data_IF_690783945328
#
_entry.id   IF_690783945328
#
_cell.length_a   1.000
_cell.length_b   1.000
_cell.length_c   1.000
_cell.angle_alpha   90.00
_cell.angle_beta   90.00
_cell.angle_gamma   90.00
#
_symmetry.space_group_name_H-M   'P 1'
#
loop_
_entity.id
_entity.type
_entity.pdbx_description
1 polymer ?
#
# COMPACT_ATOMS: atom_id res chain seq x y z
N UNK A 1 12.46 16.45 18.17
CA UNK A 1 11.76 15.00 19.12
C UNK A 1 10.45 15.03 18.51
N UNK A 2 9.16 15.57 19.04
CA UNK A 2 7.99 14.99 18.60
C UNK A 2 7.13 15.24 17.03
N UNK A 3 8.19 15.90 16.28
CA UNK A 3 7.56 15.75 14.69
C UNK A 3 7.84 14.83 14.05
N UNK A 4 9.18 13.66 14.30
CA UNK A 4 9.41 12.30 13.35
C UNK A 4 8.61 11.21 14.11
N UNK A 5 8.19 11.13 15.00
CA UNK A 5 7.16 10.43 15.78
C UNK A 5 5.50 10.69 15.25
N UNK A 6 5.29 11.73 14.76
CA UNK A 6 4.07 12.30 14.90
C UNK A 6 3.72 11.85 13.00
N UNK A 7 5.14 12.19 12.22
CA UNK A 7 5.15 11.73 10.59
C UNK A 7 4.80 10.53 10.36
N UNK A 8 5.40 9.70 11.56
CA UNK A 8 5.27 7.57 11.20
C UNK A 8 3.83 7.86 11.87
N UNK A 9 3.42 8.08 12.91
CA UNK A 9 2.27 7.57 12.93
C UNK A 9 1.16 7.97 12.63
N UNK A 10 1.15 9.30 11.57
CA UNK A 10 0.34 9.42 10.33
C UNK A 10 0.58 8.57 9.10
N UNK A 11 1.57 8.53 9.02
CA UNK A 11 1.72 7.56 7.53
C UNK A 11 1.32 6.48 7.56
N UNK A 12 1.22 5.79 9.00
CA UNK A 12 1.55 4.20 9.51
C UNK A 12 -0.22 4.31 9.29
N UNK A 13 -1.00 4.99 10.05
CA UNK A 13 -2.64 4.94 10.45
C UNK A 13 -3.07 5.02 9.07
N UNK A 14 -2.82 6.02 7.80
CA UNK A 14 -3.39 6.10 6.31
C UNK A 14 -3.11 5.14 5.38
N UNK A 15 -2.08 4.38 5.28
CA UNK A 15 -1.52 3.40 5.22
C UNK A 15 -1.86 2.19 5.75
N UNK A 16 -2.64 1.85 6.77
CA UNK A 16 -3.39 0.53 7.78
C UNK A 16 -4.96 0.91 7.11
N UNK A 17 -5.54 2.44 7.28
CA UNK A 17 -6.74 1.97 6.64
C UNK A 17 -6.93 1.71 5.35
N UNK A 18 -6.21 2.49 4.55
CA UNK A 18 -5.85 1.96 2.92
C UNK A 18 -6.07 0.83 2.29
N UNK A 19 -5.02 -0.14 3.12
CA UNK A 19 -4.74 -1.19 2.90
C UNK A 19 -5.90 -2.47 3.26
N UNK A 20 -6.10 -2.08 4.11
CA UNK A 20 -7.43 -2.95 5.48
C UNK A 20 -8.79 -2.69 4.55
N UNK A 21 -8.84 -1.64 4.19
CA UNK A 21 -10.52 -1.53 3.61
C UNK A 21 -10.21 -1.61 2.17
N UNK A 22 -9.29 -1.89 1.50
CA UNK A 22 -9.23 -2.49 -0.12
C UNK A 22 -8.70 -3.65 -0.17
N UNK A 23 -8.26 -4.59 1.19
CA UNK A 23 -8.14 -5.91 1.85
C UNK A 23 -9.18 -6.50 1.51
N UNK A 24 -9.86 -6.55 2.75
CA UNK A 24 -10.92 -6.19 2.74
C UNK A 24 -12.31 -6.48 1.62
N UNK A 25 -12.19 -5.60 0.76
CA UNK A 25 -13.00 -5.45 -0.56
C UNK A 25 -12.66 -6.38 -0.97
N UNK A 26 -11.27 -6.84 -1.38
CA UNK A 26 -10.75 -7.56 -2.56
C UNK A 26 -11.31 -9.07 -2.14
N UNK A 27 -11.38 -9.38 -0.63
CA UNK A 27 -11.32 -10.77 0.11
C UNK A 27 -12.69 -11.53 0.18
N UNK A 28 -13.67 -10.59 0.51
CA UNK A 28 -15.04 -10.48 0.77
C UNK A 28 -15.40 -10.39 -0.52
N UNK A 29 -15.55 -9.19 -1.93
CA UNK A 29 -16.62 -8.63 -2.43
C UNK A 29 -15.71 -8.79 -3.59
N UNK A 30 -14.48 -9.84 -4.44
CA UNK A 30 -13.58 -9.85 -5.64
C UNK A 30 -14.40 -9.38 -6.87
N UNK A 31 -15.43 -9.75 -6.69
CA UNK A 31 -15.98 -9.84 -8.68
C UNK A 31 -16.86 -8.03 -8.55
N UNK A 32 -17.51 -7.62 -7.06
CA UNK A 32 -17.96 -6.10 -7.42
C UNK A 32 -16.90 -4.98 -7.65
N UNK A 33 -15.41 -5.61 -6.71
CA UNK A 33 -14.21 -5.04 -6.61
C UNK A 33 -13.57 -4.88 -7.89
N UNK A 34 -13.79 -5.79 -9.18
CA UNK A 34 -13.00 -5.88 -10.34
C UNK A 34 -14.52 -5.18 -11.03
N UNK A 35 -15.24 -5.19 -10.78
CA UNK A 35 -16.50 -4.72 -11.80
C UNK A 35 -16.50 -2.80 -11.42
N UNK A 36 -16.11 -2.44 -10.10
CA UNK A 36 -15.17 -1.04 -9.85
C UNK A 36 -14.73 -1.14 -10.65
N UNK A 37 -13.39 -1.33 -10.63
CA UNK A 37 -12.09 -0.84 -11.33
C UNK A 37 -11.91 -1.03 -12.85
N UNK A 38 -12.50 -2.33 -13.42
CA UNK A 38 -12.34 -2.69 -14.92
C UNK A 38 -13.10 -2.91 -15.49
N UNK A 39 -14.90 -2.27 -14.70
CA UNK A 39 -16.00 -2.49 -15.11
C UNK A 39 -16.73 -3.65 -15.51
N UNK A 40 -17.94 -3.41 -15.34
CA UNK A 40 -18.63 -4.76 -15.53
C UNK A 40 -18.98 -5.55 -16.42
N UNK A 41 -18.69 -5.05 -17.57
CA UNK A 41 -18.09 -5.81 -18.63
C UNK A 41 -16.66 -7.40 -18.19
N UNK A 42 -16.23 -6.72 -17.78
CA UNK A 42 -14.30 -7.11 -17.04
C UNK A 42 -15.10 -8.44 -15.94
N UNK A 43 -15.86 -7.68 -14.80
CA UNK A 43 -16.88 -8.68 -13.88
C UNK A 43 -17.97 -9.75 -14.04
N UNK A 44 -18.25 -10.02 -15.80
CA UNK A 44 -18.61 -10.91 -15.80
C UNK A 44 -17.75 -11.87 -17.07
N UNK A 45 -16.75 -11.36 -17.18
CA UNK A 45 -15.86 -12.07 -18.28
C UNK A 45 -14.37 -13.04 -17.65
N UNK A 46 -14.88 -12.26 -15.93
CA UNK A 46 -13.49 -13.22 -15.17
C UNK A 46 -13.67 -14.82 -15.08
N UNK A 47 -12.60 -15.43 -14.55
CA UNK A 47 -12.08 -16.77 -14.27
C UNK A 47 -11.76 -16.99 -12.98
N UNK A 48 -12.35 -18.25 -12.42
CA UNK A 48 -11.93 -18.58 -11.04
C UNK A 48 -10.50 -18.60 -10.75
N UNK A 49 -9.63 -18.58 -11.58
CA UNK A 49 -8.33 -18.14 -11.21
C UNK A 49 -8.07 -16.80 -11.20
N UNK A 50 -8.58 -15.98 -11.66
CA UNK A 50 -8.42 -14.34 -11.82
C UNK A 50 -9.42 -13.94 -9.85
N UNK A 51 -10.55 -14.77 -9.73
CA UNK A 51 -11.07 -14.33 -8.40
C UNK A 51 -10.21 -14.84 -7.36
N UNK A 52 -9.41 -16.23 -7.44
CA UNK A 52 -8.33 -16.68 -5.98
C UNK A 52 -7.47 -15.17 -6.47
N UNK A 53 -6.68 -15.15 -7.37
CA UNK A 53 -5.51 -14.10 -7.29
C UNK A 53 -6.15 -12.89 -6.72
N UNK A 54 -6.97 -11.84 -7.07
CA UNK A 54 -7.86 -11.16 -6.59
C UNK A 54 -8.00 -11.44 -4.81
N UNK A 55 -8.50 -12.53 -4.27
CA UNK A 55 -8.54 -12.84 -2.89
C UNK A 55 -7.06 -12.88 -2.03
N UNK A 56 -6.37 -13.80 -2.89
CA UNK A 56 -4.67 -13.65 -2.28
C UNK A 56 -4.25 -11.98 -2.21
N UNK A 57 -4.62 -11.32 -3.28
CA UNK A 57 -4.01 -9.93 -3.39
C UNK A 57 -5.01 -9.53 -1.92
N UNK A 58 -5.95 -9.49 -1.94
CA UNK A 58 -6.82 -8.84 -0.90
C UNK A 58 -6.16 -9.34 0.28
N UNK A 59 -5.76 -10.97 1.10
CA UNK A 59 -5.10 -11.02 1.85
C UNK A 59 -3.54 -10.57 2.60
N UNK A 60 -2.95 -9.98 1.35
CA UNK A 60 -1.28 -9.42 1.22
C UNK A 60 -2.18 -7.90 1.85
N UNK A 61 -2.72 -7.51 1.29
CA UNK A 61 -2.99 -5.91 1.36
C UNK A 61 -3.62 -5.94 2.71
N UNK A 62 -4.72 -6.51 3.37
CA UNK A 62 -4.98 -6.58 4.74
C UNK A 62 -3.60 -7.44 5.86
N UNK A 63 -2.78 -8.25 5.58
CA UNK A 63 -1.77 -8.14 6.19
C UNK A 63 -0.84 -6.89 6.50
N UNK A 64 -0.64 -6.32 5.10
CA UNK A 64 0.15 -5.13 5.69
C UNK A 64 -0.45 -4.03 5.88
N UNK A 65 -1.94 -3.93 5.64
CA UNK A 65 -2.90 -2.94 6.65
C UNK A 65 -3.01 -3.23 7.92
N UNK A 66 -2.90 -4.36 8.45
CA UNK A 66 -2.68 -4.74 10.11
C UNK A 66 -1.59 -4.47 10.61
N UNK A 67 -0.46 -4.87 9.77
CA UNK A 67 1.12 -4.28 10.22
C UNK A 67 1.06 -2.83 10.06
N UNK A 68 0.66 -2.11 9.20
CA UNK A 68 1.06 -0.19 9.81
C UNK A 68 0.27 -0.47 11.26
N UNK A 69 -1.45 -0.70 10.89
CA UNK A 69 -2.10 -0.72 12.12
C UNK A 69 -1.18 -1.02 13.11
N UNK A 70 -0.44 -1.66 13.38
CA UNK A 70 0.15 -2.29 14.83
C UNK A 70 1.18 -1.24 14.69
N UNK A 71 2.53 -0.69 13.67
CA UNK A 71 3.18 -0.09 13.99
C UNK A 71 3.36 1.55 14.02
N UNK A 72 1.62 1.67 13.73
CA UNK A 72 1.21 3.40 13.91
C UNK A 72 2.11 4.18 15.25
N UNK A 73 2.17 3.24 17.02
CA UNK A 73 2.63 3.72 17.75
C UNK A 73 4.11 3.72 18.32
N UNK A 74 5.10 3.01 17.15
CA UNK A 74 6.55 2.66 17.33
C UNK A 74 7.78 3.32 16.76
N UNK A 75 8.41 3.35 17.38
CA UNK A 75 9.92 4.40 16.78
C UNK A 75 9.75 3.49 15.30
N UNK A 76 9.59 4.09 14.12
CA UNK A 76 9.71 3.67 13.18
C UNK A 76 11.44 3.58 12.87
N UNK A 77 12.60 3.58 13.43
CA UNK A 77 13.78 3.40 13.25
C UNK A 77 14.45 1.91 13.72
N UNK A 78 15.40 1.53 13.66
CA UNK A 78 16.57 0.79 14.02
C UNK A 78 16.02 -0.44 13.35
N UNK A 79 16.11 -2.05 14.31
CA UNK A 79 16.39 -2.89 13.54
C UNK A 79 14.48 -3.57 13.53
N UNK A 80 14.14 -2.91 14.36
CA UNK A 80 12.43 -3.07 14.42
C UNK A 80 11.63 -2.37 13.68
N UNK A 81 11.73 -1.22 13.36
CA UNK A 81 10.79 -0.14 12.38
C UNK A 81 11.80 -0.40 11.10
N UNK A 82 12.89 -0.16 10.62
CA UNK A 82 13.09 0.00 9.07
C UNK A 82 12.43 -1.32 8.03
N UNK A 83 12.10 -2.22 8.78
CA UNK A 83 12.04 -3.75 8.04
C UNK A 83 10.31 -3.33 7.43
N UNK A 84 10.14 -2.75 8.35
CA UNK A 84 8.31 -2.40 8.36
C UNK A 84 8.27 -1.49 6.95
N UNK A 85 9.36 -0.47 7.56
CA UNK A 85 9.36 1.13 6.58
C UNK A 85 9.27 0.62 5.37
N UNK A 86 10.27 -0.42 4.81
CA UNK A 86 11.01 -1.05 3.68
C UNK A 86 9.94 -1.89 2.98
N UNK A 87 9.32 -2.81 4.01
CA UNK A 87 8.44 -3.29 3.49
C UNK A 87 7.28 -2.67 2.32
N UNK A 88 6.79 -1.73 3.27
CA UNK A 88 6.16 -0.72 2.20
C UNK A 88 6.54 0.38 1.42
N UNK A 89 7.41 0.71 1.59
CA UNK A 89 8.43 1.14 0.29
C UNK A 89 8.51 0.28 -1.03
N UNK A 90 8.73 -1.29 -0.83
CA UNK A 90 9.02 -1.96 -1.85
C UNK A 90 7.75 -2.49 -2.23
N UNK A 91 6.46 -2.24 -1.55
CA UNK A 91 4.81 -2.23 -1.94
C UNK A 91 4.60 -1.24 -3.07
N UNK A 92 4.82 0.03 -2.29
CA UNK A 92 4.72 1.16 -3.37
C UNK A 92 5.33 1.39 -4.43
N UNK A 93 6.74 1.35 -3.89
CA UNK A 93 7.38 1.59 -4.94
C UNK A 93 7.39 0.73 -6.42
N UNK A 94 7.25 -0.80 -5.83
CA UNK A 94 6.60 -2.07 -7.10
C UNK A 94 5.64 -1.24 -7.80
N UNK A 95 4.40 -0.84 -6.82
CA UNK A 95 3.07 -0.55 -7.75
C UNK A 95 2.96 0.63 -8.66
N UNK A 96 3.96 1.43 -7.96
CA UNK A 96 4.16 3.12 -8.72
C UNK A 96 5.03 2.53 -10.21
N UNK A 97 5.62 1.45 -10.09
CA UNK A 97 6.99 1.45 -11.05
C UNK A 97 5.75 0.67 -12.43
N UNK A 98 4.78 -0.42 -11.89
CA UNK A 98 3.86 -0.84 -12.52
C UNK A 98 3.23 -0.15 -13.08
N UNK A 99 2.27 0.68 -12.16
CA UNK A 99 1.38 1.45 -12.62
C UNK A 99 1.92 2.61 -13.76
N UNK A 100 3.03 3.13 -13.94
CA UNK A 100 3.89 4.10 -14.75
C UNK A 100 3.77 3.36 -16.03
N UNK A 101 4.28 2.03 -15.99
CA UNK A 101 4.35 1.42 -17.13
C UNK A 101 3.51 0.90 -17.68
N UNK A 102 2.43 0.93 -17.13
CA UNK A 102 0.93 0.72 -17.83
C UNK A 102 0.49 1.83 -18.63
N UNK A 103 0.31 2.74 -17.75
CA UNK A 103 0.25 4.62 -18.35
C UNK A 103 1.31 4.57 -19.89
N UNK A 104 2.70 4.23 -19.70
CA UNK A 104 3.25 4.40 -20.66
C UNK A 104 2.71 3.14 -22.18
N UNK A 105 2.07 2.43 -22.01
CA UNK A 105 1.83 1.42 -22.91
C UNK A 105 0.49 1.51 -23.30
N UNK A 106 -0.17 2.93 -23.07
CA UNK A 106 -1.70 3.66 -23.69
C UNK A 106 -2.80 3.04 -22.32
N UNK A 107 -2.59 2.40 -21.17
CA UNK A 107 -4.09 1.99 -20.73
C UNK A 107 -3.90 3.53 -19.81
N UNK A 108 -4.72 4.08 -20.15
CA UNK A 108 -5.39 5.67 -19.27
C UNK A 108 -6.53 5.38 -18.77
N UNK A 109 -6.68 5.29 -18.01
CA UNK A 109 -7.80 5.47 -16.79
C UNK A 109 -7.79 6.69 -16.07
N UNK A 110 -8.28 7.46 -16.15
CA UNK A 110 -8.48 8.25 -14.88
C UNK A 110 -8.51 7.74 -12.78
N UNK A 111 -9.21 6.59 -13.24
CA UNK A 111 -8.76 5.76 -11.97
C UNK A 111 -7.70 4.85 -12.19
N UNK A 112 -6.76 4.45 -12.88
CA UNK A 112 -5.02 4.34 -12.85
C UNK A 112 -4.53 5.34 -12.47
N UNK A 113 -4.56 6.57 -13.23
CA UNK A 113 -3.64 7.73 -12.52
C UNK A 113 -3.99 8.51 -11.61
N UNK A 114 -4.95 8.24 -10.44
CA UNK A 114 -5.14 8.39 -9.49
C UNK A 114 -4.63 7.31 -8.06
N UNK A 115 -4.95 6.56 -8.57
CA UNK A 115 -4.01 5.26 -8.13
C UNK A 115 -2.38 4.82 -8.33
N UNK A 116 -1.78 5.65 -9.56
CA UNK A 116 -0.55 5.63 -9.71
C UNK A 116 0.11 7.26 -8.56
N UNK A 117 -0.55 8.17 -8.49
CA UNK A 117 -0.57 9.05 -7.54
C UNK A 117 -0.49 9.19 -6.65
N UNK A 118 -1.32 8.06 -5.81
CA UNK A 118 -1.60 7.71 -4.81
C UNK A 118 -0.31 7.22 -4.42
N UNK A 119 0.19 5.91 -5.09
CA UNK A 119 1.18 4.61 -4.99
C UNK A 119 2.33 5.68 -4.92
N UNK A 120 2.51 6.79 -5.47
CA UNK A 120 3.73 7.61 -5.55
C UNK A 120 4.03 8.32 -4.64
N UNK A 121 3.12 9.36 -4.10
CA UNK A 121 2.71 9.86 -2.83
C UNK A 121 3.36 9.11 -1.93
N UNK A 122 2.99 7.87 -1.32
CA UNK A 122 3.41 6.83 -0.68
C UNK A 122 4.75 6.34 -0.25
N UNK A 123 4.62 6.07 -1.33
CA UNK A 123 6.48 5.54 -2.05
C UNK A 123 7.41 6.93 -1.70
N UNK A 124 7.24 7.98 -2.14
CA UNK A 124 8.18 8.95 -1.73
C UNK A 124 8.30 9.62 -0.08
N UNK A 125 7.07 9.01 0.84
CA UNK A 125 6.56 9.46 2.15
C UNK A 125 7.49 8.47 2.39
N UNK A 126 7.34 6.84 2.33
CA UNK A 126 8.26 5.88 2.76
C UNK A 126 9.95 6.08 2.59
N UNK A 127 10.54 6.30 1.52
CA UNK A 127 11.31 6.38 0.86
C UNK A 127 11.95 7.56 2.19
N UNK A 128 11.71 8.97 2.15
CA UNK A 128 11.67 9.54 3.28
C UNK A 128 11.70 9.33 4.83
N UNK A 129 10.79 8.47 5.67
CA UNK A 129 10.91 7.34 6.43
C UNK A 129 12.04 6.63 6.76
N UNK A 130 12.18 5.73 5.61
CA UNK A 130 13.14 4.93 5.52
C UNK A 130 14.14 5.66 6.16
N UNK A 131 15.18 6.36 5.22
CA UNK A 131 16.26 7.18 5.14
C UNK A 131 16.66 8.25 5.89
N UNK A 132 15.44 8.72 6.85
CA UNK A 132 16.06 10.14 7.96
C UNK A 132 15.52 9.52 8.88
N UNK A 133 15.29 8.03 9.54
CA UNK A 133 14.80 7.63 10.60
C UNK A 133 16.24 7.70 11.93
N UNK A 134 16.32 8.52 12.89
CA UNK A 134 17.55 8.07 13.29
C UNK A 134 18.09 6.25 14.42
N UNK A 135 19.19 6.03 13.98
CA UNK A 135 19.06 4.65 15.39
C UNK A 135 18.95 4.66 16.71
N UNK A 136 18.58 3.47 16.70
CA UNK A 136 18.14 3.18 18.00
C UNK A 136 19.58 3.82 19.15
N UNK A 137 20.74 3.93 18.92
CA UNK A 137 21.80 4.28 19.19
C UNK A 137 22.22 5.70 19.89
N UNK A 138 20.99 6.59 19.20
CA UNK A 138 21.04 7.78 19.67
C UNK A 138 20.10 8.42 20.73
N UNK A 139 19.68 7.07 21.33
CA UNK A 139 18.25 7.17 22.66
C UNK A 139 18.98 6.13 23.90
N UNK A 140 19.86 5.58 23.75
CA UNK A 140 20.83 5.20 24.92
C UNK A 140 21.67 6.66 25.82
#
# INVERSE_FOLDING_TARGET
MRRHARAGYWSMLLTAWLLLIAGLGLLVVPQQALALIAGSGAAAAQTPLTMILLQLLGAVYFGFGAMNWMARGQILGGIYGRPICLGNLFHFAAGTILLAINIATGVESLGILITAAVYLVLCLIFIRLTFRMPSIAEHL
#
